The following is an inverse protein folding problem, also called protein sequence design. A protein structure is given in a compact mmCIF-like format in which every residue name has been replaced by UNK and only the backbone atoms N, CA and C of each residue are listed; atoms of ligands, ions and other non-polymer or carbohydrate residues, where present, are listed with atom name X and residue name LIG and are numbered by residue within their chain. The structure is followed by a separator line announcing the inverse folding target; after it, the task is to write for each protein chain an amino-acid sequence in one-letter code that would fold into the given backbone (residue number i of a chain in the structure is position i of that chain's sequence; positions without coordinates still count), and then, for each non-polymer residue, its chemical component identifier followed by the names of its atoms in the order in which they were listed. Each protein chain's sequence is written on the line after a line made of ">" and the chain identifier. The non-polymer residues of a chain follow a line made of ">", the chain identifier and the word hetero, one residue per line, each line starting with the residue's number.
data_IF_488229059472
#
_entry.id   IF_488229059472
#
_cell.length_a   1.000
_cell.length_b   1.000
_cell.length_c   1.000
_cell.angle_alpha   90.00
_cell.angle_beta   90.00
_cell.angle_gamma   90.00
#
_symmetry.space_group_name_H-M   'P 1'
#
loop_
_entity.id
_entity.type
_entity.pdbx_description
1 polymer ?
#
# COMPACT_ATOMS: atom_id res chain seq x y z
N UNK A 1 43.39 16.75 -11.02
CA UNK A 1 41.38 16.67 -11.72
C UNK A 1 41.23 15.46 -10.24
N UNK A 2 39.91 15.97 -10.59
CA UNK A 2 38.89 15.69 -9.39
C UNK A 2 37.81 14.57 -9.49
N UNK A 3 37.80 13.16 -9.34
CA UNK A 3 37.10 11.80 -9.34
C UNK A 3 36.35 11.83 -8.37
N UNK A 4 34.53 11.52 -9.13
CA UNK A 4 33.64 11.46 -7.92
C UNK A 4 33.58 9.72 -7.65
N UNK A 5 33.04 9.18 -6.31
CA UNK A 5 32.39 8.02 -6.49
C UNK A 5 31.90 7.44 -7.08
N UNK A 6 31.47 6.92 -7.79
CA UNK A 6 30.60 5.54 -8.17
C UNK A 6 29.74 5.16 -6.83
N UNK A 7 28.16 5.12 -7.22
CA UNK A 7 27.02 4.61 -6.63
C UNK A 7 26.64 2.97 -7.37
N UNK A 8 25.97 2.30 -6.24
CA UNK A 8 24.91 1.21 -6.53
C UNK A 8 23.84 1.91 -5.41
N UNK A 9 22.71 1.66 -6.58
CA UNK A 9 21.19 1.73 -6.13
C UNK A 9 20.98 0.30 -5.82
N UNK A 10 20.06 -0.19 -4.52
CA UNK A 10 18.95 -1.52 -4.52
C UNK A 10 17.64 -0.87 -3.81
N UNK A 11 17.11 -1.67 -3.70
CA UNK A 11 15.56 -1.42 -3.47
C UNK A 11 15.57 -2.42 -2.11
N UNK A 12 15.30 -2.36 -1.07
CA UNK A 12 14.90 -3.01 0.40
C UNK A 12 12.92 -2.89 0.78
N UNK A 13 12.72 -4.03 0.71
CA UNK A 13 11.06 -4.57 1.09
C UNK A 13 10.71 -4.89 2.08
N UNK A 14 9.66 -4.90 2.75
CA UNK A 14 9.31 -5.09 4.03
C UNK A 14 7.59 -4.98 3.97
N UNK A 15 6.97 -6.33 4.59
CA UNK A 15 5.47 -6.20 4.33
C UNK A 15 4.91 -6.18 6.20
N UNK A 16 3.85 -5.91 5.98
CA UNK A 16 3.37 -5.97 7.20
C UNK A 16 1.32 -6.85 6.70
N UNK A 17 0.87 -7.87 7.32
CA UNK A 17 0.13 -8.32 6.82
C UNK A 17 -1.01 -8.41 7.97
N UNK A 18 -2.17 -8.07 7.32
CA UNK A 18 -3.52 -8.28 8.12
C UNK A 18 -4.47 -9.72 7.61
N UNK A 19 -4.94 -9.90 8.85
CA UNK A 19 -5.70 -11.54 8.27
C UNK A 19 -6.72 -11.24 9.07
N UNK A 20 -7.97 -11.68 8.90
CA UNK A 20 -9.21 -11.66 9.55
C UNK A 20 -9.72 -13.26 9.17
N UNK A 21 -10.11 -13.86 10.12
CA UNK A 21 -10.57 -15.31 10.44
C UNK A 21 -12.27 -14.90 10.33
N UNK A 22 -12.35 -15.67 9.70
CA UNK A 22 -14.38 -15.60 9.53
C UNK A 22 -14.75 -17.06 9.70
N UNK A 23 -15.18 -17.17 11.41
CA UNK A 23 -15.51 -18.33 12.19
C UNK A 23 -16.26 -19.31 12.41
N UNK A 24 -17.49 -20.53 12.32
CA UNK A 24 -18.49 -20.57 12.95
C UNK A 24 -18.57 -21.08 14.10
N UNK A 25 -19.40 -20.48 14.87
CA UNK A 25 -19.12 -20.92 16.65
C UNK A 25 -19.91 -22.14 16.38
N UNK A 26 -20.58 -22.74 15.85
CA UNK A 26 -20.96 -24.29 16.23
C UNK A 26 -19.79 -25.22 15.51
N UNK A 27 -18.55 -24.55 15.29
CA UNK A 27 -17.18 -25.67 15.13
C UNK A 27 -17.46 -26.10 13.72
N UNK A 28 -18.45 -25.55 12.81
CA UNK A 28 -18.20 -25.77 11.24
C UNK A 28 -16.94 -25.29 10.64
N UNK A 29 -16.95 -25.66 9.37
CA UNK A 29 -15.75 -25.56 8.67
C UNK A 29 -15.91 -23.84 8.27
N UNK A 30 -14.37 -22.76 9.01
CA UNK A 30 -14.11 -21.69 8.84
C UNK A 30 -14.99 -21.04 7.16
N UNK A 31 -15.09 -20.36 6.77
CA UNK A 31 -15.13 -19.04 6.08
C UNK A 31 -13.90 -18.80 5.50
N UNK A 32 -14.15 -18.31 3.91
CA UNK A 32 -13.08 -17.68 3.50
C UNK A 32 -12.25 -16.99 4.12
N UNK A 33 -11.13 -16.81 4.82
CA UNK A 33 -10.21 -15.39 5.20
C UNK A 33 -10.26 -13.97 4.37
N UNK A 34 -9.88 -12.96 4.92
CA UNK A 34 -9.86 -11.69 4.04
C UNK A 34 -8.23 -11.50 4.61
N UNK A 35 -7.32 -11.48 3.57
CA UNK A 35 -6.02 -10.62 3.81
C UNK A 35 -5.76 -9.57 3.34
N UNK A 36 -5.39 -8.79 3.57
CA UNK A 36 -4.05 -7.78 3.17
C UNK A 36 -2.48 -7.49 3.33
N UNK A 37 -2.22 -6.73 2.35
CA UNK A 37 -0.75 -6.82 2.90
C UNK A 37 -0.40 -5.49 2.45
N UNK A 38 0.44 -4.64 3.19
CA UNK A 38 1.41 -2.99 3.21
C UNK A 38 2.73 -3.28 2.77
N UNK A 39 2.87 -2.59 1.57
CA UNK A 39 5.00 -2.69 1.30
C UNK A 39 4.99 -1.66 1.80
N UNK A 40 5.94 -1.73 2.33
CA UNK A 40 6.82 -0.77 2.70
C UNK A 40 8.56 -0.71 1.93
N UNK A 41 8.74 -0.01 1.22
CA UNK A 41 9.58 0.07 0.60
C UNK A 41 11.38 1.12 1.05
N UNK A 42 11.99 1.32 0.40
CA UNK A 42 13.86 1.96 0.76
C UNK A 42 14.69 2.01 0.00
N UNK A 43 15.06 2.82 -0.73
CA UNK A 43 16.28 2.56 -1.19
C UNK A 43 17.55 2.81 -0.21
N UNK A 44 18.43 1.89 -0.89
CA UNK A 44 19.92 1.84 -0.15
C UNK A 44 20.97 2.35 -1.11
N UNK A 45 21.51 3.43 -1.23
CA UNK A 45 22.86 3.66 -1.88
C UNK A 45 24.30 3.43 -1.00
N UNK A 46 24.91 2.83 -2.23
CA UNK A 46 26.43 2.32 -1.51
C UNK A 46 27.17 2.89 -2.06
N UNK A 47 28.32 3.62 -1.81
CA UNK A 47 29.34 3.52 -2.00
C UNK A 47 30.12 3.03 -2.79
N UNK A 48 31.06 2.76 -3.89
CA UNK A 48 31.65 1.82 -4.84
C UNK A 48 32.96 1.66 -4.18
N UNK A 49 33.62 2.70 -3.75
CA UNK A 49 35.07 2.94 -3.24
C UNK A 49 34.95 3.16 -2.03
N UNK A 50 34.32 3.17 -0.80
CA UNK A 50 33.99 3.39 0.79
C UNK A 50 33.66 2.24 1.04
N UNK A 51 32.39 1.59 0.17
CA UNK A 51 31.24 0.49 0.95
C UNK A 51 30.35 1.14 1.78
N UNK A 52 30.51 2.65 2.11
CA UNK A 52 29.22 3.14 2.60
C UNK A 52 28.06 2.93 2.28
N UNK A 53 27.21 2.65 2.86
CA UNK A 53 25.56 2.67 2.81
C UNK A 53 24.58 3.77 3.06
N UNK A 54 24.10 4.69 2.45
CA UNK A 54 22.44 5.26 3.26
C UNK A 54 21.90 4.96 3.19
N UNK A 55 20.33 5.10 3.74
CA UNK A 55 19.18 4.59 3.38
C UNK A 55 18.32 6.00 3.15
N UNK A 56 17.55 5.68 2.72
CA UNK A 56 16.02 6.64 2.29
C UNK A 56 15.05 6.33 3.75
N UNK A 57 14.46 7.24 4.04
CA UNK A 57 12.63 6.86 4.85
C UNK A 57 12.31 6.01 3.96
N UNK A 58 11.67 4.84 4.74
CA UNK A 58 10.79 3.71 4.79
C UNK A 58 9.15 4.44 3.79
N UNK A 59 8.86 3.99 2.89
CA UNK A 59 7.39 4.60 2.32
C UNK A 59 6.53 3.38 1.85
N UNK A 60 5.49 3.53 2.55
CA UNK A 60 4.20 2.56 2.40
C UNK A 60 3.68 2.44 1.04
N UNK A 61 3.48 1.59 -0.03
CA UNK A 61 1.87 1.61 -1.21
C UNK A 61 1.17 2.07 -0.61
N UNK A 62 0.50 2.03 0.23
CA UNK A 62 -1.07 2.46 0.44
C UNK A 62 -0.47 3.46 1.74
N UNK A 63 0.08 4.10 2.27
CA UNK A 63 0.04 5.64 2.95
C UNK A 63 -0.37 4.90 4.25
N UNK A 64 0.20 3.65 4.57
CA UNK A 64 0.01 2.72 6.64
C UNK A 64 -0.98 2.90 6.89
N UNK A 65 -1.60 2.02 6.19
CA UNK A 65 -3.03 2.09 6.75
C UNK A 65 -4.07 0.59 5.80
N UNK A 66 -4.83 -0.54 6.81
CA UNK A 66 -5.88 -1.03 6.36
C UNK A 66 -7.56 -0.47 6.25
N UNK A 67 -7.90 -0.86 4.61
CA UNK A 67 -8.88 -0.36 4.81
C UNK A 67 -10.46 -1.29 5.76
N UNK A 68 -11.26 -0.35 6.04
CA UNK A 68 -12.60 -1.02 6.45
C UNK A 68 -12.65 -2.41 5.90
N UNK A 69 -13.55 -3.19 5.91
CA UNK A 69 -13.87 -4.07 5.42
C UNK A 69 -15.28 -4.33 6.56
N UNK A 70 -16.47 -5.00 4.92
CA UNK A 70 -17.51 -5.45 5.60
C UNK A 70 -17.55 -7.25 5.42
N UNK A 71 -17.56 -7.61 6.80
CA UNK A 71 -17.99 -8.88 6.80
C UNK A 71 -18.87 -9.60 5.98
N UNK A 72 -18.63 -11.08 5.10
CA UNK A 72 -19.29 -11.90 4.16
C UNK A 72 -20.96 -11.74 4.81
N UNK A 73 -21.94 -11.73 3.57
CA UNK A 73 -23.13 -11.95 4.41
C UNK A 73 -23.41 -13.35 4.40
N UNK A 74 -23.60 -14.54 5.03
CA UNK A 74 -23.59 -15.57 5.48
C UNK A 74 -25.22 -16.29 5.31
N UNK A 75 -26.13 -17.01 4.82
CA UNK A 75 -27.64 -17.27 5.12
C UNK A 75 -27.71 -17.97 6.23
N UNK A 76 -28.69 -17.42 6.99
CA UNK A 76 -28.78 -18.11 8.35
C UNK A 76 -27.85 -18.13 9.61
N UNK A 77 -26.88 -16.64 9.32
CA UNK A 77 -26.01 -16.31 10.47
C UNK A 77 -25.57 -14.76 10.30
N UNK A 78 -25.13 -14.32 11.38
CA UNK A 78 -25.03 -13.27 11.73
C UNK A 78 -23.66 -13.22 11.88
N UNK A 79 -22.87 -12.15 11.58
CA UNK A 79 -21.10 -11.85 12.02
C UNK A 79 -21.31 -10.90 13.17
N UNK A 80 -20.03 -11.40 14.41
CA UNK A 80 -20.08 -11.03 15.63
C UNK A 80 -19.94 -9.16 14.99
N UNK A 81 -18.96 -8.99 14.07
CA UNK A 81 -19.05 -7.56 13.70
C UNK A 81 -19.12 -7.55 12.44
N UNK A 82 -20.18 -6.44 11.82
CA UNK A 82 -20.83 -6.75 10.32
C UNK A 82 -19.53 -6.02 9.64
N UNK A 83 -18.73 -4.61 10.40
CA UNK A 83 -17.43 -4.26 9.70
C UNK A 83 -16.17 -3.80 10.62
N UNK A 84 -15.46 -4.21 10.30
CA UNK A 84 -13.84 -4.27 10.73
C UNK A 84 -13.44 -2.73 9.99
N UNK A 85 -13.33 -1.85 11.40
CA UNK A 85 -12.98 -0.97 11.04
C UNK A 85 -11.84 -0.42 10.48
N UNK A 86 -11.31 0.74 9.43
CA UNK A 86 -10.31 0.82 9.29
C UNK A 86 -8.97 1.12 10.54
N UNK A 87 -7.75 0.61 10.21
CA UNK A 87 -6.96 0.48 10.57
C UNK A 87 -5.73 1.72 10.01
N UNK A 88 -5.23 2.64 11.00
CA UNK A 88 -4.57 3.76 10.39
C UNK A 88 -2.89 3.70 11.29
N UNK A 89 -1.90 4.61 10.69
CA UNK A 89 -0.85 4.02 11.79
C UNK A 89 0.47 3.24 11.56
N UNK A 90 -0.13 2.30 10.68
CA UNK A 90 1.12 1.11 10.76
C UNK A 90 2.22 1.73 9.80
N UNK A 91 3.44 1.07 10.78
CA UNK A 91 5.05 1.23 10.36
C UNK A 91 5.65 0.03 9.82
N UNK A 92 6.45 0.77 9.22
CA UNK A 92 7.24 -0.79 9.14
C UNK A 92 7.93 -1.64 9.96
N UNK A 93 7.87 -1.74 11.27
CA UNK A 93 7.86 -1.97 12.52
C UNK A 93 6.76 -2.78 13.24
N UNK A 94 5.27 -2.70 12.72
CA UNK A 94 4.44 -2.88 13.06
C UNK A 94 4.27 -4.90 13.00
N UNK A 95 3.72 -4.96 14.13
CA UNK A 95 3.85 -6.81 13.47
C UNK A 95 2.06 -7.15 12.62
N UNK A 96 2.32 -8.31 11.83
CA UNK A 96 1.45 -8.87 11.51
C UNK A 96 -0.05 -8.31 12.61
N UNK A 97 -1.41 -8.40 11.70
CA UNK A 97 -2.49 -8.19 11.89
C UNK A 97 -3.33 -9.36 12.02
N UNK A 98 -4.05 -9.99 12.97
CA UNK A 98 -5.07 -10.88 13.09
C UNK A 98 -6.06 -10.66 13.34
N UNK A 99 -7.21 -11.10 13.05
CA UNK A 99 -8.69 -10.59 13.81
C UNK A 99 -9.39 -11.90 13.34
N UNK A 100 -10.81 -12.14 14.52
CA UNK A 100 -11.67 -13.05 14.33
C UNK A 100 -12.88 -12.47 14.46
N UNK A 101 -13.99 -12.69 13.50
CA UNK A 101 -14.86 -12.63 13.07
C UNK A 101 -15.95 -13.76 13.55
N UNK A 102 -16.71 -13.84 14.17
CA UNK A 102 -17.70 -15.34 14.71
C UNK A 102 -18.70 -15.27 14.00
N UNK A 103 -19.57 -16.26 13.39
CA UNK A 103 -20.09 -16.19 12.96
C UNK A 103 -21.57 -17.06 13.92
N UNK A 104 -22.70 -16.07 14.35
CA UNK A 104 -23.84 -16.96 15.01
C UNK A 104 -25.28 -17.21 14.17
N UNK A 105 -25.24 -18.72 14.10
CA UNK A 105 -26.60 -18.80 13.56
C UNK A 105 -28.38 -18.36 14.05
N UNK A 106 -28.61 -18.12 13.20
CA UNK A 106 -30.06 -17.04 13.27
C UNK A 106 -30.74 -18.37 14.04
N UNK A 107 -31.38 -17.68 15.34
CA UNK A 107 -32.48 -18.67 15.59
C UNK A 107 -34.13 -18.59 14.85
N UNK A 108 -34.27 -19.56 14.59
CA UNK A 108 -35.66 -19.74 14.25
C UNK A 108 -36.66 -18.75 14.86
N UNK A 109 -37.34 -17.88 13.70
CA UNK A 109 -38.08 -16.88 14.24
C UNK A 109 -37.77 -15.43 13.85
N UNK A 110 -36.26 -14.98 13.91
CA UNK A 110 -35.81 -13.88 13.99
C UNK A 110 -35.63 -13.32 12.39
N UNK A 111 -36.58 -12.76 11.57
CA UNK A 111 -36.23 -12.48 10.46
C UNK A 111 -35.16 -10.98 10.49
N UNK A 112 -34.06 -11.30 10.32
CA UNK A 112 -32.70 -10.15 9.60
C UNK A 112 -33.32 -9.11 8.67
N UNK A 113 -33.90 -8.05 8.86
CA UNK A 113 -33.73 -7.26 7.71
C UNK A 113 -32.83 -7.55 6.71
N UNK A 114 -32.78 -7.65 5.21
CA UNK A 114 -31.31 -7.73 4.30
C UNK A 114 -30.53 -5.97 4.47
N UNK A 115 -30.12 -5.73 5.08
CA UNK A 115 -29.27 -4.88 5.07
C UNK A 115 -28.18 -5.41 3.61
N UNK A 116 -28.83 -4.78 2.46
CA UNK A 116 -27.69 -4.63 1.37
C UNK A 116 -26.76 -3.46 1.82
N UNK A 117 -25.20 -3.62 2.11
CA UNK A 117 -24.42 -3.16 1.62
C UNK A 117 -24.04 -3.43 0.35
N UNK A 118 -23.16 -2.37 -0.74
CA UNK A 118 -22.81 -2.64 -1.53
C UNK A 118 -21.70 -4.06 -1.23
N UNK A 119 -21.54 -4.85 -2.66
CA UNK A 119 -20.79 -5.97 -3.07
C UNK A 119 -19.39 -5.76 -2.24
N UNK A 120 -18.83 -6.45 -1.36
CA UNK A 120 -17.16 -6.78 -0.32
C UNK A 120 -16.60 -6.31 -2.23
N UNK A 121 -15.77 -5.22 -1.51
CA UNK A 121 -15.03 -4.55 -2.47
C UNK A 121 -13.71 -6.10 -2.13
N UNK A 122 -13.24 -6.96 -3.14
CA UNK A 122 -12.90 -7.52 -3.02
C UNK A 122 -11.52 -7.16 -3.77
N UNK A 123 -10.32 -6.99 -2.52
CA UNK A 123 -9.02 -6.65 -3.40
C UNK A 123 -8.62 -7.15 -4.27
N UNK A 124 -7.79 -6.42 -5.20
CA UNK A 124 -7.26 -6.64 -6.53
C UNK A 124 -6.01 -7.49 -6.40
N UNK A 125 -6.32 -8.74 -6.79
CA UNK A 125 -5.29 -9.61 -6.77
C UNK A 125 -4.13 -8.86 -7.47
N UNK A 126 -3.04 -8.06 -6.79
CA UNK A 126 -1.99 -7.28 -7.89
C UNK A 126 -0.70 -8.43 -7.33
N UNK A 127 -0.51 -9.38 -8.18
CA UNK A 127 -0.12 -10.47 -8.55
C UNK A 127 1.13 -10.05 -9.34
N UNK A 128 2.59 -9.76 -8.74
CA UNK A 128 3.53 -9.06 -8.94
C UNK A 128 3.62 -9.24 -10.43
N UNK A 129 3.97 -8.35 -11.24
CA UNK A 129 4.92 -8.53 -12.48
C UNK A 129 5.88 -8.40 -12.72
N UNK A 130 6.67 -9.38 -12.56
CA UNK A 130 8.17 -9.73 -12.92
C UNK A 130 8.97 -8.70 -13.81
N UNK A 131 9.52 -7.59 -13.94
CA UNK A 131 10.17 -7.00 -14.73
C UNK A 131 11.17 -8.24 -16.00
N UNK A 132 10.59 -8.69 -17.00
CA UNK A 132 11.87 -9.22 -17.79
C UNK A 132 12.22 -8.68 -19.09
N UNK A 133 13.24 -7.94 -18.71
CA UNK A 133 13.58 -7.07 -19.71
C UNK A 133 14.29 -7.96 -21.03
N UNK A 134 13.94 -7.58 -22.67
CA UNK A 134 14.58 -7.67 -23.83
C UNK A 134 13.88 -7.24 -25.00
N UNK A 135 14.45 -6.34 -25.62
CA UNK A 135 15.01 -6.10 -26.88
C UNK A 135 13.71 -5.33 -27.79
N UNK A 136 13.80 -4.30 -28.20
CA UNK A 136 14.02 -3.77 -29.50
C UNK A 136 12.97 -4.40 -30.71
N UNK A 137 12.05 -3.86 -31.35
CA UNK A 137 11.91 -3.60 -33.21
C UNK A 137 11.01 -2.80 -33.59
N UNK A 138 11.07 -2.05 -34.18
CA UNK A 138 10.20 -0.78 -34.79
C UNK A 138 8.63 -1.17 -35.92
N UNK A 139 7.73 -0.69 -35.72
CA UNK A 139 7.19 0.22 -36.66
C UNK A 139 6.08 0.95 -36.21
N UNK A 140 5.55 2.03 -37.07
CA UNK A 140 4.77 2.96 -37.06
C UNK A 140 4.10 2.94 -38.57
N UNK A 141 2.61 3.76 -38.31
CA UNK A 141 1.42 4.01 -37.60
C UNK A 141 0.15 3.99 -38.16
N UNK A 142 -1.08 3.44 -37.89
CA UNK A 142 -2.17 4.27 -38.33
C UNK A 142 -2.87 4.61 -37.81
N UNK A 143 -3.93 5.64 -38.22
CA UNK A 143 -5.05 6.66 -37.49
C UNK A 143 -6.46 6.62 -36.97
N UNK A 144 -6.64 6.50 -36.11
CA UNK A 144 -8.24 7.04 -36.02
C UNK A 144 -8.57 8.51 -35.61
N UNK A 145 -9.65 9.89 -35.78
CA UNK A 145 -9.91 10.84 -35.10
C UNK A 145 -10.71 10.75 -33.94
N UNK A 146 -10.38 11.81 -33.16
CA UNK A 146 -11.18 11.69 -31.94
C UNK A 146 -12.92 12.56 -32.17
N UNK A 147 -13.91 11.93 -31.48
CA UNK A 147 -14.85 12.81 -31.32
C UNK A 147 -15.10 13.36 -30.15
N UNK A 148 -15.30 15.00 -30.61
CA UNK A 148 -14.98 16.03 -29.52
C UNK A 148 -16.47 16.10 -29.22
N UNK A 149 -17.00 16.66 -27.75
CA UNK A 149 -18.44 16.59 -27.21
C UNK A 149 -17.60 17.39 -25.82
N UNK A 150 -18.43 19.08 -25.79
CA UNK A 150 -17.51 19.85 -25.65
C UNK A 150 -17.65 20.30 -23.87
N UNK A 151 -16.01 20.98 -23.48
CA UNK A 151 -16.62 22.47 -22.58
C UNK A 151 -16.30 21.64 -20.96
N UNK A 152 -15.66 22.16 -20.06
CA UNK A 152 -15.01 23.46 -19.86
C UNK A 152 -13.61 23.07 -19.43
N UNK A 153 -12.43 24.08 -19.98
CA UNK A 153 -11.31 24.94 -19.27
C UNK A 153 -10.78 24.28 -18.11
N UNK A 154 -8.94 24.00 -18.40
CA UNK A 154 -8.50 25.22 -18.06
C UNK A 154 -6.45 24.70 -19.15
N UNK A 155 -6.33 25.38 -19.56
CA UNK A 155 -5.01 25.52 -20.11
C UNK A 155 -3.50 25.17 -19.14
N UNK A 156 -2.86 24.58 -19.35
CA UNK A 156 -1.64 24.71 -19.10
C UNK A 156 -0.66 24.05 -20.12
N UNK A 157 0.45 25.14 -21.20
CA UNK A 157 0.69 24.35 -22.35
C UNK A 157 1.99 24.09 -21.60
N UNK A 158 2.73 22.64 -22.08
CA UNK A 158 4.21 22.51 -21.69
C UNK A 158 5.45 23.88 -21.31
N UNK A 159 6.35 23.26 -20.78
CA UNK A 159 7.43 23.15 -21.15
C UNK A 159 8.50 22.80 -20.19
N UNK A 160 9.68 22.15 -20.89
CA UNK A 160 11.09 21.26 -20.30
C UNK A 160 11.93 22.45 -20.16
N UNK A 161 12.95 21.75 -19.06
CA UNK A 161 14.39 21.83 -19.06
C UNK A 161 14.30 23.33 -17.48
N UNK A 162 15.23 22.65 -16.17
CA UNK A 162 16.47 23.41 -16.21
C UNK A 162 16.82 23.79 -14.64
N UNK A 163 17.77 23.37 -14.46
CA UNK A 163 18.54 24.04 -13.61
C UNK A 163 18.75 24.57 -12.46
N UNK A 164 19.79 24.49 -10.97
CA UNK A 164 20.36 25.39 -10.62
C UNK A 164 19.26 25.70 -9.43
N UNK A 165 20.06 26.15 -7.63
CA UNK A 165 20.63 26.34 -7.13
C UNK A 165 20.53 26.93 -5.66
N UNK A 166 21.11 26.43 -4.61
CA UNK A 166 21.40 27.35 -3.38
C UNK A 166 20.91 27.48 -2.08
N UNK A 167 22.32 26.82 -1.31
CA UNK A 167 21.78 27.50 0.07
C UNK A 167 21.15 28.40 1.02
N UNK A 168 20.98 27.55 2.32
CA UNK A 168 21.82 28.22 3.50
C UNK A 168 21.44 26.88 4.37
N UNK A 169 22.80 26.89 4.72
CA UNK A 169 23.28 26.89 6.32
C UNK A 169 24.15 27.77 6.64
N UNK A 170 24.41 28.03 7.65
CA UNK A 170 24.57 27.21 9.09
C UNK A 170 24.10 27.79 10.41
N UNK A 171 24.38 26.55 11.65
CA UNK A 171 24.89 27.26 12.99
C UNK A 171 24.05 26.79 13.89
N UNK A 172 24.33 25.64 14.92
CA UNK A 172 25.09 26.30 16.32
C UNK A 172 23.54 25.76 17.39
N UNK A 173 23.73 24.46 18.09
CA UNK A 173 24.21 25.28 19.92
C UNK A 173 23.81 23.60 20.49
N UNK A 174 24.89 22.97 20.41
CA UNK A 174 25.60 22.57 21.79
C UNK A 174 23.96 22.39 22.98
N UNK A 175 24.16 21.62 23.57
CA UNK A 175 24.73 20.75 25.17
C UNK A 175 24.35 19.11 25.09
N UNK A 176 25.38 18.33 25.66
CA UNK A 176 25.76 17.40 25.85
C UNK A 176 25.44 18.24 27.65
N UNK A 177 24.58 17.15 28.41
CA UNK A 177 25.00 16.42 29.71
C UNK A 177 23.83 15.62 30.29
N UNK A 178 24.89 14.61 30.74
CA UNK A 178 24.45 13.22 31.33
C UNK A 178 23.89 12.98 32.94
N UNK A 179 23.39 12.00 33.62
CA UNK A 179 23.09 11.25 34.56
C UNK A 179 22.91 12.49 35.35
N UNK A 180 21.71 12.02 36.08
CA UNK A 180 22.33 11.00 37.31
C UNK A 180 21.20 10.06 37.28
#
# INVERSE_FOLDING_TARGET
>A
MRLKHGTVVETENKSVNEVIHYVYDNGDKDADNYKATIVFSRTITTDKVTGEKTYSDWTADNGGRFAAVLSPIIKDYIASQLKIDEMTGITVDTADIERIVVYHKVPAGIIVPPVHPDKPSQPSNNQSKTPTAKAVKDSKPTDVLPSTGDSQKSQIVLTLLGIMAVIISPLALLLRRKKQ
#
